data_IF_892946973091
#
_entry.id   IF_892946973091
#
_cell.length_a   1.000
_cell.length_b   1.000
_cell.length_c   1.000
_cell.angle_alpha   90.00
_cell.angle_beta   90.00
_cell.angle_gamma   90.00
#
_symmetry.space_group_name_H-M   'P 1'
#
loop_
_entity.id
_entity.type
_entity.pdbx_description
1 polymer ?
#
# COMPACT_ATOMS: atom_id res chain seq x y z
N UNK A 1 -17.51 9.70 14.82
CA UNK A 1 -17.61 9.52 12.90
C UNK A 1 -16.68 10.63 12.79
N UNK A 2 -15.92 10.17 11.84
CA UNK A 2 -14.55 11.12 10.83
C UNK A 2 -15.05 11.47 9.70
N UNK A 3 -14.68 12.60 8.50
CA UNK A 3 -15.48 13.23 7.67
C UNK A 3 -14.97 12.09 6.29
N UNK A 4 -14.22 11.44 6.61
CA UNK A 4 -13.92 9.69 5.59
C UNK A 4 -15.27 9.18 5.65
N UNK A 5 -15.77 8.90 6.63
CA UNK A 5 -16.39 7.72 7.17
C UNK A 5 -18.34 8.50 6.71
N UNK A 6 -18.09 9.97 6.64
CA UNK A 6 -19.27 10.01 6.24
C UNK A 6 -19.42 10.68 4.97
N UNK A 7 -18.33 10.76 4.08
CA UNK A 7 -18.44 10.81 2.64
C UNK A 7 -18.83 9.24 2.34
N UNK A 8 -17.70 8.32 2.70
CA UNK A 8 -18.08 6.57 2.90
C UNK A 8 -19.38 6.34 2.69
N UNK A 9 -20.61 7.03 3.34
CA UNK A 9 -21.78 6.44 3.68
C UNK A 9 -22.55 6.81 2.32
N UNK A 10 -21.97 7.35 1.30
CA UNK A 10 -22.55 7.82 0.14
C UNK A 10 -22.74 7.04 -0.62
N UNK A 11 -21.29 6.26 -0.86
CA UNK A 11 -20.87 5.25 -2.07
C UNK A 11 -21.97 3.92 -1.54
N UNK A 12 -22.82 4.26 -1.84
CA UNK A 12 -23.74 3.11 -2.18
C UNK A 12 -23.25 1.66 -2.91
N UNK A 13 -23.88 0.97 -2.36
CA UNK A 13 -23.60 -0.47 -3.01
C UNK A 13 -23.88 -0.81 -4.34
N UNK A 14 -22.89 -1.03 -5.65
CA UNK A 14 -23.35 -0.82 -7.31
C UNK A 14 -23.21 -2.14 -7.40
N UNK A 15 -24.43 -2.58 -8.44
CA UNK A 15 -24.52 -3.57 -9.39
C UNK A 15 -23.40 -3.65 -10.19
N UNK A 16 -22.82 -4.23 -10.55
CA UNK A 16 -21.58 -4.82 -11.38
C UNK A 16 -21.66 -6.01 -12.68
N UNK A 17 -22.80 -6.73 -12.07
CA UNK A 17 -23.41 -7.74 -12.93
C UNK A 17 -25.10 -7.95 -12.70
N UNK A 18 -25.64 -9.18 -13.06
CA UNK A 18 -26.55 -9.35 -12.66
C UNK A 18 -26.85 -10.29 -12.31
N UNK A 19 -27.25 -10.29 -10.71
CA UNK A 19 -27.34 -10.85 -9.48
C UNK A 19 -26.26 -10.20 -8.67
N UNK A 20 -25.47 -9.52 -8.99
CA UNK A 20 -23.74 -9.05 -7.60
C UNK A 20 -23.81 -7.94 -7.45
N UNK A 21 -23.70 -7.48 -6.42
CA UNK A 21 -23.37 -6.23 -6.12
C UNK A 21 -21.86 -6.20 -5.05
N UNK A 22 -21.09 -5.27 -5.63
CA UNK A 22 -20.10 -4.65 -4.78
C UNK A 22 -20.27 -3.40 -3.90
N UNK A 23 -19.66 -3.15 -2.68
CA UNK A 23 -19.54 -2.06 -2.00
C UNK A 23 -18.07 -2.02 -1.67
N UNK A 24 -17.68 -1.05 -1.45
CA UNK A 24 -16.21 -0.86 -0.55
C UNK A 24 -16.49 0.30 -0.20
N UNK A 25 -15.88 0.19 1.26
CA UNK A 25 -15.55 0.93 2.35
C UNK A 25 -14.36 1.11 2.66
N UNK A 26 -14.09 2.63 3.33
CA UNK A 26 -12.54 2.67 3.56
C UNK A 26 -12.59 2.71 5.07
N UNK A 27 -11.91 2.77 6.02
CA UNK A 27 -11.96 2.99 7.28
C UNK A 27 -10.22 3.65 7.55
N UNK A 28 -10.35 4.21 8.38
CA UNK A 28 -9.10 5.34 8.90
C UNK A 28 -8.75 4.54 9.98
N UNK A 29 -7.91 4.05 10.76
CA UNK A 29 -7.72 3.48 12.07
C UNK A 29 -7.09 4.18 13.09
N UNK A 30 -6.36 5.15 12.36
CA UNK A 30 -5.42 5.78 13.08
C UNK A 30 -3.98 5.83 13.41
N UNK A 31 -2.54 6.10 13.10
CA UNK A 31 -1.67 6.03 13.10
C UNK A 31 -0.47 6.05 14.29
N UNK A 32 -1.98 5.51 15.47
CA UNK A 32 -1.59 5.36 16.98
C UNK A 32 -1.19 4.33 17.60
N UNK A 33 -0.39 3.77 16.63
CA UNK A 33 0.59 2.46 18.13
C UNK A 33 1.17 1.08 16.80
N UNK A 34 2.44 1.15 17.13
CA UNK A 34 2.76 0.19 15.83
C UNK A 34 3.57 -1.32 16.83
N UNK A 35 3.12 -2.44 15.78
CA UNK A 35 3.99 -3.45 16.17
C UNK A 35 5.22 -3.44 16.50
N UNK A 36 6.21 -3.37 18.26
CA UNK A 36 7.32 -3.43 18.67
C UNK A 36 7.56 -1.82 18.36
N UNK A 37 6.78 -0.98 17.82
CA UNK A 37 7.05 0.65 17.42
C UNK A 37 7.11 0.45 15.68
N UNK A 38 7.12 -0.31 15.13
CA UNK A 38 6.81 -0.42 13.87
C UNK A 38 5.55 -0.83 12.85
N UNK A 39 5.37 0.09 12.08
CA UNK A 39 3.51 0.03 11.03
C UNK A 39 4.80 -1.48 10.31
N UNK A 40 3.30 -2.45 10.53
CA UNK A 40 3.91 -3.79 9.40
C UNK A 40 3.09 -3.74 8.09
N UNK A 41 1.80 -2.74 8.07
CA UNK A 41 1.03 -2.57 6.99
C UNK A 41 0.46 -1.45 6.74
N UNK A 42 0.66 -0.67 5.97
CA UNK A 42 -0.41 0.71 5.92
C UNK A 42 -1.65 0.72 5.66
N UNK A 43 -1.78 -0.13 4.66
CA UNK A 43 -3.39 -0.73 4.17
C UNK A 43 -3.71 -2.45 4.41
N UNK A 44 -4.29 -2.71 5.48
CA UNK A 44 -5.41 -3.87 5.02
C UNK A 44 -6.24 -4.13 3.96
N UNK A 45 -6.19 -4.83 2.88
CA UNK A 45 -7.39 -4.87 2.54
C UNK A 45 -8.11 -6.25 2.58
N UNK A 46 -9.08 -6.21 2.92
CA UNK A 46 -10.71 -7.32 3.40
C UNK A 46 -11.24 -7.30 2.38
N UNK A 47 -11.57 -8.93 2.06
CA UNK A 47 -12.67 -9.12 0.88
C UNK A 47 -13.81 -10.24 1.45
N UNK A 48 -14.92 -9.81 1.19
CA UNK A 48 -16.05 -10.37 2.03
C UNK A 48 -16.63 -10.92 1.04
N UNK A 49 -16.91 -12.27 0.95
CA UNK A 49 -18.03 -12.75 -0.12
C UNK A 49 -18.72 -13.52 0.81
N UNK A 50 -20.77 -12.76 0.12
CA UNK A 50 -21.30 -13.18 0.77
C UNK A 50 -22.36 -13.38 -0.40
N UNK A 51 -23.67 -14.40 0.15
CA UNK A 51 -24.45 -15.45 -0.30
C UNK A 51 -25.41 -14.99 0.10
N UNK A 52 -26.34 -13.66 -0.36
CA UNK A 52 -27.87 -13.15 0.84
C UNK A 52 -27.26 -12.68 1.70
N UNK A 53 -27.99 -13.22 2.73
CA UNK A 53 -27.49 -12.38 4.27
C UNK A 53 -26.13 -13.38 5.29
N UNK A 54 -25.80 -14.38 4.21
CA UNK A 54 -24.61 -15.51 4.78
C UNK A 54 -23.34 -14.85 4.56
N UNK A 55 -22.35 -14.34 5.03
CA UNK A 55 -20.61 -14.09 5.00
C UNK A 55 -20.35 -16.00 4.58
N UNK A 56 -20.22 -16.05 3.36
CA UNK A 56 -19.52 -17.72 2.95
C UNK A 56 -18.21 -17.44 2.62
N UNK A 57 -17.08 -16.45 2.96
CA UNK A 57 -16.00 -16.53 2.45
C UNK A 57 -14.92 -14.88 3.32
N UNK A 58 -14.56 -14.90 3.86
CA UNK A 58 -13.75 -13.89 4.13
C UNK A 58 -11.84 -14.18 4.10
N UNK A 59 -11.36 -12.73 4.01
CA UNK A 59 -9.54 -12.61 3.19
C UNK A 59 -9.36 -11.36 3.56
N UNK A 60 -7.75 -11.45 4.12
CA UNK A 60 -7.21 -10.34 3.84
C UNK A 60 -5.68 -10.36 3.09
N UNK A 61 -5.84 -9.26 2.99
CA UNK A 61 -4.41 -8.93 2.46
C UNK A 61 -3.61 -7.32 2.95
N UNK A 62 -1.86 -7.55 3.68
CA UNK A 62 -1.64 -6.56 3.95
C UNK A 62 -0.63 -5.90 2.94
N UNK A 63 -0.54 -4.88 3.04
CA UNK A 63 0.05 -3.77 1.96
C UNK A 63 1.01 -2.57 2.85
N UNK A 64 2.32 -2.92 2.75
CA UNK A 64 3.35 -1.77 3.42
C UNK A 64 3.54 -0.90 2.19
N UNK A 65 3.22 -0.05 2.44
CA UNK A 65 3.71 1.14 1.34
C UNK A 65 4.96 1.71 1.60
N UNK A 66 5.83 1.64 0.17
CA UNK A 66 7.05 2.91 0.16
C UNK A 66 6.92 3.73 -1.21
N UNK A 67 7.50 4.63 -1.25
CA UNK A 67 7.58 5.82 -2.20
C UNK A 67 9.02 5.60 -2.71
N UNK A 68 9.11 5.66 -4.23
CA UNK A 68 10.28 5.74 -5.41
C UNK A 68 10.72 7.19 -5.05
N UNK A 69 12.38 7.52 -4.31
CA UNK A 69 12.74 8.89 -4.41
C UNK A 69 13.22 9.58 -5.36
N UNK A 70 13.61 10.76 -6.14
CA UNK A 70 13.97 10.94 -7.03
C UNK A 70 15.74 11.32 -6.87
N UNK A 71 16.47 11.15 -8.06
CA UNK A 71 17.53 11.26 -7.49
C UNK A 71 18.03 12.12 -7.44
N UNK A 72 17.82 13.73 -7.43
CA UNK A 72 18.34 14.98 -7.08
C UNK A 72 18.13 15.50 -5.88
N UNK A 73 17.41 14.43 -4.70
CA UNK A 73 17.78 14.28 -3.47
C UNK A 73 16.92 15.38 -2.53
N UNK A 74 15.85 16.18 -3.97
CA UNK A 74 15.46 17.36 -3.05
C UNK A 74 14.01 16.93 -2.70
N UNK A 75 13.98 16.09 -2.09
CA UNK A 75 12.77 15.65 -1.03
C UNK A 75 12.90 15.99 0.30
N UNK A 76 12.49 16.70 0.24
CA UNK A 76 12.66 17.41 2.43
C UNK A 76 11.77 16.41 3.02
N UNK A 77 12.37 15.49 3.81
CA UNK A 77 11.73 14.92 4.74
C UNK A 77 11.07 15.64 5.94
N UNK A 78 9.65 14.70 6.58
CA UNK A 78 8.71 15.61 7.70
C UNK A 78 9.61 15.45 8.65
N UNK A 79 9.88 16.20 9.36
CA UNK A 79 10.72 16.87 10.52
C UNK A 79 10.35 15.74 11.45
N UNK A 80 10.51 15.48 12.74
CA UNK A 80 9.96 14.90 13.82
C UNK A 80 9.01 15.56 14.48
N UNK A 81 9.55 17.44 14.63
CA UNK A 81 8.41 18.08 14.83
C UNK A 81 6.85 17.80 14.05
N UNK A 82 6.95 17.60 12.56
CA UNK A 82 5.68 17.51 11.77
C UNK A 82 4.89 15.95 12.29
N UNK A 83 5.84 15.02 12.71
CA UNK A 83 4.94 13.47 13.39
C UNK A 83 4.32 13.93 14.87
N UNK A 84 4.89 14.83 15.50
CA UNK A 84 4.94 15.13 16.87
C UNK A 84 3.20 15.94 17.31
N UNK A 85 3.44 16.66 16.41
CA UNK A 85 1.66 17.61 15.87
C UNK A 85 1.12 17.19 14.59
N UNK A 86 -0.05 16.19 15.11
CA UNK A 86 -0.84 15.37 14.07
C UNK A 86 -1.52 16.36 13.19
N UNK A 87 -1.06 18.09 12.88
CA UNK A 87 -1.41 18.71 12.14
C UNK A 87 -0.10 19.34 11.48
N UNK A 88 1.40 19.00 11.69
CA UNK A 88 2.40 19.73 11.43
C UNK A 88 2.40 20.16 9.94
N UNK A 89 2.27 19.02 9.04
CA UNK A 89 1.88 19.24 7.21
C UNK A 89 1.13 20.61 6.95
N UNK A 90 -0.16 20.80 7.93
CA UNK A 90 -0.85 21.89 7.48
C UNK A 90 -0.74 23.46 8.30
N UNK A 91 0.38 23.01 9.31
CA UNK A 91 0.99 23.96 9.72
C UNK A 91 2.16 24.53 9.15
N UNK A 92 2.38 25.80 8.46
CA UNK A 92 3.71 26.21 8.09
C UNK A 92 4.49 26.56 8.96
N UNK A 93 5.65 25.35 8.81
CA UNK A 93 7.14 25.30 9.65
C UNK A 93 7.36 27.33 9.32
N UNK A 94 8.06 27.60 10.26
CA UNK A 94 9.18 28.79 10.44
C UNK A 94 10.17 28.66 9.08
N UNK A 95 10.27 27.76 8.70
CA UNK A 95 11.16 27.67 7.22
C UNK A 95 10.63 26.97 5.90
N UNK A 96 8.91 27.28 5.80
CA UNK A 96 8.24 26.97 4.24
C UNK A 96 8.61 27.59 3.48
N UNK A 97 8.84 26.92 1.89
CA UNK A 97 9.50 27.50 1.23
C UNK A 97 8.35 27.34 0.18
N UNK A 98 8.34 28.76 -0.20
CA UNK A 98 7.79 29.18 -1.59
C UNK A 98 6.98 28.00 -2.64
N UNK A 99 5.37 28.28 -2.49
CA UNK A 99 4.68 26.98 -3.44
C UNK A 99 4.98 27.42 -4.70
N UNK A 100 5.91 28.59 -5.28
CA UNK A 100 5.97 29.23 -6.06
C UNK A 100 7.21 28.79 -6.95
N UNK A 101 8.30 27.84 -6.02
CA UNK A 101 9.81 27.90 -6.20
C UNK A 101 9.53 26.82 -7.02
N UNK A 102 10.40 26.67 -8.69
CA UNK A 102 10.66 26.19 -9.20
C UNK A 102 10.86 25.24 -8.88
N UNK A 103 10.86 23.83 -8.84
CA UNK A 103 11.64 22.57 -8.42
C UNK A 103 11.54 21.45 -9.44
N UNK A 104 12.38 20.74 -9.74
CA UNK A 104 12.12 19.64 -10.76
C UNK A 104 12.56 17.87 -10.39
N UNK A 105 11.74 17.28 -9.97
CA UNK A 105 12.55 15.91 -9.82
C UNK A 105 12.64 14.84 -10.99
N UNK A 106 13.29 14.01 -10.69
CA UNK A 106 13.94 13.43 -11.71
C UNK A 106 14.18 11.96 -10.94
N UNK A 107 13.09 10.92 -11.84
CA UNK A 107 13.25 9.62 -11.50
C UNK A 107 13.81 9.15 -12.85
N UNK A 108 14.93 8.22 -11.96
CA UNK A 108 15.40 6.90 -13.39
C UNK A 108 16.11 5.46 -12.93
N UNK A 109 16.09 5.00 -13.49
CA UNK A 109 16.53 3.28 -13.33
C UNK A 109 17.04 3.23 -11.89
N UNK A 110 17.71 4.06 -11.27
CA UNK A 110 18.71 4.23 -10.36
C UNK A 110 18.29 4.99 -9.56
N UNK A 111 16.89 5.49 -9.21
CA UNK A 111 15.59 6.06 -7.95
C UNK A 111 15.99 4.79 -7.04
N UNK A 112 15.85 5.86 -5.87
CA UNK A 112 15.56 4.36 -5.09
C UNK A 112 14.58 4.65 -3.52
N UNK A 113 14.22 3.46 -3.35
CA UNK A 113 12.92 3.18 -2.22
C UNK A 113 13.98 3.90 -0.71
N UNK A 114 13.99 5.09 -0.57
CA UNK A 114 15.00 5.07 0.57
C UNK A 114 14.50 4.67 1.97
N UNK A 115 12.98 4.77 2.33
CA UNK A 115 12.39 4.16 3.07
C UNK A 115 12.23 2.88 3.26
N UNK A 116 13.07 2.13 2.66
CA UNK A 116 13.45 0.43 2.53
C UNK A 116 14.31 0.16 2.66
N UNK A 117 14.97 -0.46 3.79
CA UNK A 117 16.29 -0.92 3.89
C UNK A 117 16.58 -2.24 4.02
N UNK A 118 17.19 -2.95 3.46
CA UNK A 118 17.79 -4.71 3.64
C UNK A 118 18.10 -4.79 5.47
N UNK A 119 17.45 -5.46 5.95
CA UNK A 119 18.24 -5.42 7.52
C UNK A 119 17.53 -4.28 8.40
N UNK A 120 16.95 -3.47 7.92
CA UNK A 120 16.49 -2.53 8.85
C UNK A 120 15.48 -3.13 9.85
N UNK A 121 14.89 -2.35 10.96
CA UNK A 121 13.71 -2.78 11.99
C UNK A 121 12.94 -3.06 11.49
N UNK A 122 12.15 -2.04 10.59
CA UNK A 122 10.88 -2.35 10.02
C UNK A 122 10.92 -3.77 8.61
N UNK A 123 11.87 -3.65 7.83
CA UNK A 123 11.84 -5.18 7.61
C UNK A 123 11.99 -6.44 8.24
N UNK A 124 13.13 -6.51 9.48
CA UNK A 124 13.10 -7.59 10.11
C UNK A 124 11.77 -7.60 10.81
N UNK A 125 10.80 -6.67 11.28
CA UNK A 125 9.52 -6.92 12.31
C UNK A 125 8.60 -7.30 11.04
N UNK A 126 8.41 -7.13 9.63
CA UNK A 126 7.57 -7.64 8.91
C UNK A 126 7.88 -9.11 8.59
N UNK A 127 9.35 -9.73 8.20
CA UNK A 127 9.20 -10.81 8.27
C UNK A 127 9.02 -11.99 9.27
N UNK A 128 9.43 -11.47 10.82
CA UNK A 128 9.34 -12.08 12.46
C UNK A 128 7.42 -11.84 12.13
N UNK A 129 6.65 -11.20 11.60
CA UNK A 129 5.83 -10.79 11.46
C UNK A 129 4.59 -11.94 10.81
N UNK A 130 5.17 -12.23 9.71
CA UNK A 130 4.85 -12.99 8.66
C UNK A 130 5.42 -14.12 9.30
N UNK A 131 6.11 -14.82 9.81
CA UNK A 131 6.70 -15.87 10.75
C UNK A 131 5.35 -16.32 11.80
N UNK A 132 5.21 -15.15 12.35
CA UNK A 132 4.22 -15.80 14.16
C UNK A 132 2.79 -15.28 13.85
N UNK A 133 2.26 -14.78 12.76
CA UNK A 133 1.09 -14.75 12.56
C UNK A 133 0.53 -15.67 11.05
N UNK A 134 1.40 -15.86 10.56
CA UNK A 134 1.25 -16.78 9.05
C UNK A 134 0.59 -15.90 7.79
N UNK A 135 0.41 -14.69 7.73
CA UNK A 135 -0.14 -13.94 7.14
C UNK A 135 0.84 -12.52 6.47
N UNK A 136 0.50 -13.26 5.04
CA UNK A 136 1.19 -12.67 4.09
C UNK A 136 1.75 -11.10 4.38
N UNK A 137 2.65 -10.64 4.12
CA UNK A 137 2.58 -9.06 3.70
C UNK A 137 3.37 -8.83 2.63
N UNK A 138 2.93 -7.65 2.12
CA UNK A 138 3.30 -6.94 0.34
C UNK A 138 3.31 -6.15 0.59
N UNK A 139 4.65 -5.49 0.11
CA UNK A 139 5.24 -4.08 -0.52
C UNK A 139 4.41 -3.38 -1.67
N UNK A 140 3.49 -1.78 -1.13
CA UNK A 140 3.15 -1.18 -2.23
C UNK A 140 3.63 -0.17 -2.72
N UNK A 141 4.32 -0.38 -3.46
CA UNK A 141 6.02 0.93 -4.32
C UNK A 141 4.72 1.91 -5.19
N UNK A 142 5.20 3.05 -4.62
CA UNK A 142 4.44 4.05 -5.64
C UNK A 142 5.40 4.50 -6.32
N UNK A 143 5.43 4.42 -7.38
CA UNK A 143 6.19 4.90 -8.44
C UNK A 143 5.77 6.40 -9.32
N UNK A 144 6.64 6.75 -9.55
CA UNK A 144 5.65 7.95 -11.37
C UNK A 144 5.31 7.18 -12.13
N UNK A 145 4.08 7.67 -13.06
CA UNK A 145 3.71 6.49 -14.15
C UNK A 145 5.03 5.96 -14.86
N UNK A 146 6.02 6.45 -15.26
CA UNK A 146 7.00 6.03 -16.37
C UNK A 146 8.42 6.62 -15.48
N UNK A 147 9.06 5.66 -15.29
CA UNK A 147 10.51 5.54 -15.36
C UNK A 147 11.42 5.33 -16.24
N UNK A 148 12.80 6.23 -17.25
CA UNK A 148 12.21 7.59 -15.99
C UNK A 148 11.44 8.41 -16.41
N UNK A 149 11.41 9.27 -15.86
CA UNK A 149 10.57 10.56 -15.70
C UNK A 149 11.14 11.66 -15.32
N UNK A 150 10.38 13.24 -15.37
CA UNK A 150 10.96 14.14 -14.76
C UNK A 150 10.25 15.19 -14.87
N UNK A 151 9.40 15.71 -13.87
CA UNK A 151 8.65 16.88 -13.09
C UNK A 151 8.71 17.57 -12.32
N UNK A 152 8.32 19.01 -13.12
CA UNK A 152 8.30 20.45 -12.85
C UNK A 152 7.54 20.75 -12.10
N UNK A 153 7.65 21.62 -11.08
CA UNK A 153 6.52 21.60 -9.91
C UNK A 153 6.93 23.53 -10.01
N UNK A 154 6.20 24.17 -9.50
CA UNK A 154 4.14 23.86 -9.64
C UNK A 154 3.91 23.36 -10.90
N UNK A 155 2.96 22.52 -11.11
CA UNK A 155 2.94 21.73 -12.29
C UNK A 155 1.84 23.48 -13.30
N UNK A 156 2.13 23.38 -14.42
CA UNK A 156 1.08 23.93 -15.44
C UNK A 156 0.47 23.04 -16.28
N UNK A 157 -0.53 23.22 -16.34
CA UNK A 157 -1.78 22.40 -16.90
C UNK A 157 -2.52 21.35 -16.20
N UNK A 158 -3.03 20.32 -17.44
CA UNK A 158 -3.39 18.99 -16.38
C UNK A 158 -2.13 17.99 -16.65
N UNK A 159 -1.81 17.20 -16.06
CA UNK A 159 -1.52 16.07 -16.38
C UNK A 159 -2.26 14.43 -16.91
N UNK A 160 -1.88 14.44 -18.50
CA UNK A 160 -2.41 13.49 -18.77
C UNK A 160 -1.69 12.14 -18.64
N UNK A 161 -2.30 10.77 -18.13
CA UNK A 161 -1.71 9.61 -17.97
C UNK A 161 -1.15 9.16 -19.65
N UNK A 162 -0.18 9.14 -20.00
CA UNK A 162 0.10 8.40 -21.41
C UNK A 162 -0.44 6.98 -21.15
N UNK A 163 -0.18 5.97 -22.54
CA UNK A 163 -0.12 4.77 -22.87
C UNK A 163 0.50 4.04 -21.29
N UNK A 164 0.16 2.75 -20.79
CA UNK A 164 0.06 1.61 -20.16
C UNK A 164 2.20 1.96 -19.73
N UNK A 165 2.13 2.91 -18.68
CA UNK A 165 3.12 3.07 -17.97
C UNK A 165 4.11 1.85 -16.98
N UNK A 166 5.50 1.52 -17.45
CA UNK A 166 6.19 0.72 -16.33
C UNK A 166 6.39 0.91 -15.08
N UNK A 167 6.22 2.32 -14.75
CA UNK A 167 5.89 2.41 -12.97
C UNK A 167 4.42 2.29 -12.70
N UNK A 168 3.98 3.85 -11.56
CA UNK A 168 2.69 3.13 -11.37
C UNK A 168 3.06 2.51 -9.86
N UNK A 169 1.72 2.40 -9.34
CA UNK A 169 2.06 1.38 -8.17
C UNK A 169 2.27 0.12 -8.29
N UNK A 170 2.94 -0.47 -7.78
CA UNK A 170 3.02 -1.98 -7.70
C UNK A 170 3.02 -2.86 -6.49
N UNK A 171 2.80 -3.39 -6.77
CA UNK A 171 2.30 -4.72 -5.23
C UNK A 171 3.77 -6.20 -5.20
N UNK A 172 4.58 -6.13 -4.68
CA UNK A 172 5.48 -6.96 -4.74
C UNK A 172 5.53 -7.92 -3.13
N UNK A 173 5.38 -9.55 -3.15
CA UNK A 173 5.06 -10.32 -1.65
C UNK A 173 6.65 -9.58 -1.28
N UNK A 174 6.55 -9.55 0.36
CA UNK A 174 7.65 -9.04 1.09
C UNK A 174 8.82 -10.27 1.13
N UNK A 175 8.60 -11.34 1.37
CA UNK A 175 9.16 -13.09 1.37
C UNK A 175 10.36 -12.84 -0.12
N UNK A 176 9.41 -12.31 -1.18
CA UNK A 176 9.96 -12.98 -2.83
C UNK A 176 10.95 -11.30 -2.78
N UNK A 177 10.76 -10.38 -2.47
CA UNK A 177 11.45 -9.22 -2.23
C UNK A 177 12.80 -9.40 -1.41
N UNK A 178 12.29 -10.11 -0.53
CA UNK A 178 13.78 -10.50 0.74
C UNK A 178 14.54 -11.67 -0.02
N UNK A 179 14.34 -12.40 -0.99
CA UNK A 179 14.75 -13.38 -1.04
C UNK A 179 16.05 -12.56 -2.78
N UNK A 180 14.89 -11.78 -3.00
CA UNK A 180 15.71 -11.00 -4.57
C UNK A 180 16.61 -10.27 -3.79
N UNK A 181 16.77 -9.69 -2.56
CA UNK A 181 18.16 -8.62 -2.20
C UNK A 181 18.37 -9.44 -0.81
N UNK A 182 18.51 -10.39 -0.86
CA UNK A 182 19.52 -11.18 0.26
C UNK A 182 21.12 -11.55 -0.09
N UNK A 183 21.78 -10.76 -1.16
CA UNK A 183 22.94 -10.71 -1.45
C UNK A 183 23.28 -9.36 -1.41
N UNK A 184 22.43 -8.24 -0.82
CA UNK A 184 22.41 -6.65 -0.46
C UNK A 184 22.88 -6.79 0.41
N UNK A 185 23.78 -5.94 1.17
CA UNK A 185 24.47 -5.82 2.42
C UNK A 185 23.32 -5.03 2.94
N UNK A 186 23.37 -5.18 4.71
CA UNK A 186 22.04 -4.31 5.55
C UNK A 186 22.47 -2.82 5.57
N UNK A 187 21.10 -2.34 5.26
CA UNK A 187 20.85 -1.05 5.02
C UNK A 187 21.10 -0.52 3.60
N UNK A 188 20.90 -1.25 2.87
CA UNK A 188 20.62 -1.18 1.17
C UNK A 188 19.50 -0.76 0.86
N UNK A 189 19.31 0.75 0.18
CA UNK A 189 18.16 0.85 -0.23
C UNK A 189 18.04 0.24 -1.95
N UNK A 190 16.79 -0.55 -2.16
CA UNK A 190 16.11 -1.20 -3.55
C UNK A 190 16.24 0.40 -4.30
N UNK A 191 17.22 0.26 -5.63
CA UNK A 191 16.75 1.17 -6.99
C UNK A 191 15.31 0.58 -7.40
N UNK A 192 14.99 1.17 -8.46
CA UNK A 192 13.69 0.79 -9.27
C UNK A 192 14.07 -0.14 -10.40
N UNK A 193 15.23 -0.14 -10.69
CA UNK A 193 15.76 -1.48 -11.44
C UNK A 193 16.07 -2.62 -10.62
N UNK A 194 16.46 -2.67 -9.73
CA UNK A 194 16.54 -3.51 -8.59
C UNK A 194 15.34 -4.65 -8.38
N UNK A 195 14.14 -3.99 -7.73
CA UNK A 195 13.08 -4.63 -7.95
C UNK A 195 12.04 -4.76 -9.78
N UNK A 196 12.85 -3.85 -10.47
CA UNK A 196 12.65 -4.50 -12.01
C UNK A 196 13.23 -5.93 -12.40
N UNK A 197 14.04 -6.19 -11.94
CA UNK A 197 15.26 -7.06 -12.39
C UNK A 197 14.87 -7.98 -11.64
N UNK A 198 14.02 -8.07 -10.20
CA UNK A 198 13.83 -8.82 -9.00
C UNK A 198 12.79 -10.13 -9.84
N UNK A 199 11.54 -9.11 -10.38
CA UNK A 199 10.52 -9.59 -10.53
C UNK A 199 10.07 -10.03 -11.83
N UNK A 200 11.02 -9.94 -13.19
CA UNK A 200 11.24 -10.45 -14.69
C UNK A 200 10.17 -11.50 -15.10
N UNK A 201 10.26 -12.60 -14.38
CA UNK A 201 9.87 -13.52 -14.72
C UNK A 201 7.84 -13.77 -14.27
N UNK A 202 7.86 -12.47 -13.12
CA UNK A 202 6.31 -12.72 -13.26
C UNK A 202 5.51 -11.85 -13.70
N UNK A 203 4.45 -12.41 -14.78
CA UNK A 203 3.77 -11.98 -15.52
C UNK A 203 2.50 -10.65 -14.39
N UNK A 204 2.26 -9.50 -14.44
CA UNK A 204 2.32 -8.64 -15.32
C UNK A 204 3.07 -7.18 -14.94
N UNK A 205 4.37 -6.89 -14.88
CA UNK A 205 5.15 -5.96 -15.09
C UNK A 205 6.58 -5.86 -14.50
N UNK A 206 7.44 -5.33 -14.92
CA UNK A 206 9.05 -5.16 -14.78
C UNK A 206 9.02 -5.16 -13.54
N UNK A 207 8.43 -4.13 -12.36
CA UNK A 207 8.81 -4.03 -11.35
C UNK A 207 7.32 -4.68 -10.34
N UNK A 208 7.39 -5.65 -10.79
CA UNK A 208 6.23 -6.78 -9.40
C UNK A 208 4.45 -6.35 -10.68
N UNK A 209 3.76 -6.64 -9.57
CA UNK A 209 2.13 -6.48 -10.29
C UNK A 209 1.63 -5.19 -10.05
N UNK A 210 1.23 -4.77 -11.10
CA UNK A 210 0.13 -3.80 -11.07
C UNK A 210 -0.79 -3.46 -10.00
N UNK A 211 -1.37 -2.81 -9.79
CA UNK A 211 -2.28 -2.72 -7.84
C UNK A 211 -3.61 -3.18 -8.54
N UNK A 212 -4.07 -2.68 -9.94
CA UNK A 212 -5.43 -3.58 -10.58
C UNK A 212 -5.42 -4.72 -10.53
N UNK A 213 -3.69 -5.35 -11.10
CA UNK A 213 -4.11 -7.16 -11.04
C UNK A 213 -3.74 -7.81 -10.02
N UNK A 214 -3.08 -6.98 -9.38
CA UNK A 214 -2.95 -7.28 -7.85
C UNK A 214 -4.36 -7.70 -6.88
N UNK A 215 -5.33 -6.48 -7.00
CA UNK A 215 -6.59 -6.64 -6.62
C UNK A 215 -6.99 -7.56 -7.70
N UNK A 216 -7.78 -7.42 -8.72
CA UNK A 216 -8.70 -8.10 -9.93
C UNK A 216 -8.46 -9.79 -9.77
N UNK A 217 -6.90 -9.68 -10.21
CA UNK A 217 -6.95 -11.20 -10.76
C UNK A 217 -5.89 -12.25 -9.59
N UNK A 218 -5.49 -11.16 -8.94
CA UNK A 218 -4.60 -12.43 -7.13
C UNK A 218 -5.45 -12.28 -5.88
N UNK A 219 -5.55 -11.20 -5.44
CA UNK A 219 -6.66 -10.66 -4.63
C UNK A 219 -8.14 -11.51 -4.92
N UNK A 220 -8.96 -11.00 -5.81
CA UNK A 220 -10.44 -11.64 -5.75
C UNK A 220 -10.38 -13.03 -6.64
N UNK A 221 -9.15 -13.52 -7.34
CA UNK A 221 -9.74 -14.92 -7.61
C UNK A 221 -8.72 -15.88 -6.93
N UNK A 222 -8.10 -15.61 -5.69
CA UNK A 222 -7.80 -16.50 -4.69
C UNK A 222 -6.69 -16.92 -4.76
N UNK A 223 -5.69 -16.46 -5.76
CA UNK A 223 -4.10 -16.29 -5.45
C UNK A 223 -3.57 -16.00 -4.37
N UNK A 224 -3.75 -14.94 -3.85
CA UNK A 224 -2.85 -13.88 -2.84
C UNK A 224 -4.09 -13.75 -1.65
N UNK A 225 -3.17 -13.24 -0.73
CA UNK A 225 -4.26 -13.41 0.56
C UNK A 225 -4.31 -14.24 1.47
N UNK A 226 -5.16 -13.94 2.87
CA UNK A 226 -5.21 -15.26 3.41
C UNK A 226 -6.57 -15.13 4.09
N UNK A 227 -6.82 -16.37 3.76
CA UNK A 227 -8.34 -16.79 4.07
C UNK A 227 -8.78 -16.69 5.39
N UNK A 228 -9.41 -16.57 6.71
CA UNK A 228 -9.93 -16.13 7.81
C UNK A 228 -11.51 -16.74 8.28
N UNK A 229 -11.78 -17.62 9.08
CA UNK A 229 -12.77 -18.11 9.42
C UNK A 229 -13.85 -17.09 10.31
N UNK A 230 -12.69 -16.77 11.26
CA UNK A 230 -13.25 -15.96 12.48
C UNK A 230 -12.11 -14.57 12.95
N UNK A 231 -13.00 -13.80 13.45
CA UNK A 231 -12.55 -12.86 13.86
C UNK A 231 -11.40 -13.33 15.14
N UNK A 232 -12.11 -14.38 15.76
CA UNK A 232 -11.55 -14.72 16.91
C UNK A 232 -10.14 -15.49 17.27
N UNK A 233 -9.93 -15.69 15.65
CA UNK A 233 -8.81 -16.20 14.83
C UNK A 233 -7.47 -15.50 15.62
N UNK A 234 -6.46 -16.01 16.08
CA UNK A 234 -5.40 -15.43 17.09
C UNK A 234 -4.31 -14.40 16.28
N UNK A 235 -4.42 -14.94 15.01
CA UNK A 235 -3.75 -14.06 14.32
C UNK A 235 -4.54 -12.84 13.36
N UNK A 236 -5.91 -13.26 12.97
CA UNK A 236 -6.63 -11.97 12.89
C UNK A 236 -7.21 -11.03 13.46
N UNK A 237 -7.18 -11.69 15.20
CA UNK A 237 -7.71 -11.00 16.21
C UNK A 237 -6.26 -9.85 16.43
N UNK A 238 -5.19 -10.59 16.56
CA UNK A 238 -3.82 -9.99 16.69
C UNK A 238 -3.61 -8.54 15.70
N UNK A 239 -4.37 -8.73 14.07
CA UNK A 239 -4.67 -7.83 13.14
C UNK A 239 -5.53 -6.49 13.63
N UNK A 240 -6.40 -6.93 14.12
CA UNK A 240 -7.76 -6.19 14.33
C UNK A 240 -7.82 -5.74 15.35
N UNK A 241 -7.45 -6.46 16.74
CA UNK A 241 -7.99 -5.96 18.20
C UNK A 241 -6.49 -5.92 18.83
N UNK A 242 -5.33 -5.60 18.82
CA UNK A 242 -4.43 -5.14 19.49
C UNK A 242 -4.32 -3.62 19.49
N UNK A 243 -4.52 -3.24 20.49
CA UNK A 243 -4.54 -1.53 20.78
C UNK A 243 -3.04 -1.21 19.94
N UNK A 244 -2.60 -1.80 19.43
CA UNK A 244 -1.17 -1.23 18.67
C UNK A 244 -1.47 -2.61 17.29
N UNK A 245 -2.86 -1.56 16.65
CA UNK A 245 -2.84 -2.18 15.45
C UNK A 245 -1.61 -2.16 14.60
N UNK A 246 -1.26 -2.99 13.62
CA UNK A 246 -0.15 -3.12 12.33
C UNK A 246 -0.51 -2.95 11.10
N UNK A 247 -1.77 -2.41 11.05
CA UNK A 247 -2.20 -1.76 9.72
C UNK A 247 -3.10 -0.05 10.33
N UNK A 248 -2.66 1.08 9.48
CA UNK A 248 -2.61 2.71 9.81
C UNK A 248 -4.40 2.33 9.29
N UNK A 249 -4.74 1.69 8.07
CA UNK A 249 -5.75 2.18 6.87
C UNK A 249 -6.14 0.97 6.28
N UNK A 250 -7.51 0.79 6.38
CA UNK A 250 -7.97 -0.36 5.79
C UNK A 250 -9.58 -0.06 4.83
N UNK A 251 -9.28 -1.17 3.81
CA UNK A 251 -10.30 -1.10 3.23
C UNK A 251 -11.46 -2.45 2.80
N UNK A 252 -12.39 -2.26 2.94
CA UNK A 252 -12.96 -3.90 2.85
C UNK A 252 -13.96 -3.35 1.51
N UNK A 253 -13.82 -4.64 0.72
CA UNK A 253 -14.47 -5.19 -0.15
C UNK A 253 -15.57 -6.46 0.17
N UNK A 254 -17.01 -5.52 0.07
CA UNK A 254 -17.91 -7.11 -0.04
C UNK A 254 -18.29 -6.72 -1.71
N UNK A 255 -18.27 -8.29 -1.55
CA UNK A 255 -19.19 -8.65 -2.75
C UNK A 255 -20.49 -9.82 -2.29
N UNK A 256 -21.66 -9.02 -3.18
CA UNK A 256 -22.54 -10.06 -2.61
C UNK A 256 -23.75 -10.43 -3.89
N UNK A 257 -23.64 -11.88 -3.96
CA UNK A 257 -24.71 -12.64 -5.03
C UNK A 257 -26.06 -11.99 -3.90
N UNK A 258 -26.71 -11.64 -4.91
CA UNK A 258 -28.48 -11.45 -4.54
C UNK A 258 -29.36 -12.38 -6.10
N UNK A 259 -30.58 -12.89 -5.46
CA UNK A 259 -31.52 -12.85 -6.00
C UNK A 259 -32.38 -12.08 -6.46
N UNK A 260 -32.54 -11.49 -7.68
CA UNK A 260 -33.24 -10.07 -8.01
C UNK A 260 -34.41 -10.31 -7.40
N UNK A 261 -34.86 -9.26 -7.31
CA UNK A 261 -36.55 -8.99 -6.60
C UNK A 261 -36.81 -8.75 -7.82
#
# INVERSE_FOLDING_TARGET
MTFVEQLSQYAGPRVVAPGWAVRIDVHYLGGLRHFYGWEIADIGVMVFAKQSQSLVAKKVALLQSKRLYPDNGVVNEESPEDYRIGLGNLLPSQSAKSLALTHTFKFTADSKYRALKVGDHQYQAIEKYEEENDLDVHYLLYNPWKVPSSYTFPVQGSIALGPKGNGGCRVVRADALRKALSTQANGYSPSFKDIAGAFKSQPPGDAGWRVENFISNLLLKCKEGTLFESLDQENIFNLFNRRSGPIAAAVAVTVEQFEGR
#
